data_IF_518793953678
#
_entry.id   IF_518793953678
#
_cell.length_a   1.000
_cell.length_b   1.000
_cell.length_c   1.000
_cell.angle_alpha   90.00
_cell.angle_beta   90.00
_cell.angle_gamma   90.00
#
_symmetry.space_group_name_H-M   'P 1'
#
loop_
_entity.id
_entity.type
_entity.pdbx_description
1 polymer ?
#
# COMPACT_ATOMS: atom_id res chain seq x y z
N UNK A 1 -3.74 -22.36 12.41
CA UNK A 1 -3.91 -21.20 12.80
C UNK A 1 -2.57 -20.71 12.04
N UNK A 2 -2.79 -19.85 11.12
CA UNK A 2 -1.68 -19.40 10.53
C UNK A 2 -0.90 -18.14 11.09
N UNK A 3 0.33 -18.31 11.20
CA UNK A 3 0.73 -17.18 11.64
C UNK A 3 1.98 -16.67 10.72
N UNK A 4 1.56 -15.13 10.50
CA UNK A 4 2.23 -14.35 9.55
C UNK A 4 3.08 -13.14 10.22
N UNK A 5 4.46 -12.96 9.92
CA UNK A 5 5.69 -12.09 9.96
C UNK A 5 5.41 -11.52 8.96
N UNK A 6 5.60 -9.81 9.30
CA UNK A 6 5.42 -8.24 8.40
C UNK A 6 7.13 -8.28 8.19
N UNK A 7 7.71 -8.33 7.37
CA UNK A 7 9.14 -7.98 6.97
C UNK A 7 9.30 -6.10 5.92
N UNK A 8 10.37 -5.25 6.97
CA UNK A 8 10.20 -4.44 5.70
C UNK A 8 11.01 -4.97 4.45
N UNK A 9 10.64 -4.26 3.52
CA UNK A 9 10.77 -4.81 2.11
C UNK A 9 12.50 -3.93 1.94
N UNK A 10 13.83 -4.02 2.87
CA UNK A 10 14.87 -3.26 2.49
C UNK A 10 15.87 -3.97 1.52
N UNK A 11 16.98 -2.80 1.16
CA UNK A 11 17.76 -3.33 0.00
C UNK A 11 18.92 -3.42 0.30
N UNK A 12 18.81 -3.60 1.90
CA UNK A 12 20.85 -3.90 2.74
C UNK A 12 20.33 -4.77 3.20
N UNK A 13 21.68 -5.72 3.58
CA UNK A 13 21.35 -7.41 4.30
C UNK A 13 20.66 -7.74 3.61
N UNK A 14 19.86 -8.56 2.45
CA UNK A 14 19.33 -9.06 1.53
C UNK A 14 19.60 -10.48 1.77
N UNK A 15 20.89 -11.06 2.08
CA UNK A 15 21.34 -12.00 2.46
C UNK A 15 20.85 -12.58 4.04
N UNK A 16 21.14 -11.49 4.95
CA UNK A 16 20.63 -11.79 6.99
C UNK A 16 19.58 -11.92 6.60
N UNK A 17 18.48 -11.32 5.88
CA UNK A 17 17.39 -11.26 6.22
C UNK A 17 16.70 -12.76 6.06
N UNK A 18 17.06 -13.45 4.62
CA UNK A 18 16.79 -14.36 4.06
C UNK A 18 17.11 -15.36 5.36
N UNK A 19 18.27 -15.70 5.45
CA UNK A 19 18.52 -16.64 6.86
C UNK A 19 17.75 -16.69 8.13
N UNK A 20 17.52 -15.36 8.44
CA UNK A 20 16.71 -15.21 9.41
C UNK A 20 15.35 -15.37 9.32
N UNK A 21 14.59 -15.30 7.92
CA UNK A 21 12.84 -15.61 7.63
C UNK A 21 13.35 -17.39 7.44
N UNK A 22 14.58 -18.09 7.14
CA UNK A 22 14.70 -19.11 6.96
C UNK A 22 14.80 -19.79 8.73
N UNK A 23 15.71 -19.12 9.71
CA UNK A 23 15.34 -19.75 10.78
C UNK A 23 14.25 -19.21 11.89
N UNK A 24 13.55 -18.48 11.21
CA UNK A 24 12.12 -17.91 12.16
C UNK A 24 10.97 -19.28 11.52
N UNK A 25 11.21 -19.31 9.94
CA UNK A 25 10.39 -20.85 9.81
C UNK A 25 10.38 -21.84 9.98
N UNK A 26 12.18 -22.41 10.29
CA UNK A 26 12.55 -23.84 10.69
C UNK A 26 12.39 -23.79 12.07
N UNK A 27 12.09 -22.21 12.77
CA UNK A 27 11.62 -22.37 14.33
C UNK A 27 9.78 -22.86 14.49
N UNK A 28 9.29 -22.66 13.63
CA UNK A 28 7.74 -22.52 13.60
C UNK A 28 7.30 -20.90 14.17
N UNK A 29 8.28 -20.33 14.12
CA UNK A 29 7.91 -18.64 14.77
C UNK A 29 6.56 -18.25 13.39
N UNK A 30 6.75 -18.55 12.44
CA UNK A 30 5.70 -17.74 11.35
C UNK A 30 5.49 -19.14 10.23
N UNK A 31 4.75 -19.26 9.76
CA UNK A 31 4.66 -19.82 8.62
C UNK A 31 4.23 -19.02 7.01
N UNK A 32 4.45 -17.85 6.92
CA UNK A 32 4.15 -17.13 6.07
C UNK A 32 5.31 -15.60 6.30
N UNK A 33 6.04 -15.32 5.30
CA UNK A 33 6.56 -14.09 5.31
C UNK A 33 6.13 -13.13 4.24
N UNK A 34 5.38 -11.83 5.17
CA UNK A 34 5.01 -11.12 4.09
C UNK A 34 5.84 -9.34 3.81
N UNK A 35 6.61 -9.28 2.86
CA UNK A 35 6.98 -8.10 2.77
C UNK A 35 6.20 -6.94 2.39
N UNK A 36 6.91 -5.70 3.27
CA UNK A 36 5.45 -4.08 3.49
C UNK A 36 5.99 -3.66 2.27
N UNK A 37 4.85 -3.39 1.41
CA UNK A 37 5.11 -2.83 0.14
C UNK A 37 4.20 -0.99 0.60
N UNK A 38 4.75 0.30 0.80
CA UNK A 38 4.03 1.45 0.73
C UNK A 38 3.70 1.83 -1.00
N UNK A 39 2.41 2.12 -1.45
CA UNK A 39 2.26 2.08 -2.67
C UNK A 39 1.56 3.83 -2.22
N UNK A 40 1.80 4.53 -1.47
CA UNK A 40 1.49 6.55 -1.60
C UNK A 40 2.08 7.28 -2.42
N UNK A 41 1.65 7.25 -3.47
CA UNK A 41 2.45 8.17 -4.24
C UNK A 41 3.48 8.97 -4.33
N UNK A 42 4.52 9.32 -4.63
CA UNK A 42 5.36 10.32 -4.52
C UNK A 42 6.24 11.32 -5.27
N UNK A 43 6.68 12.33 -5.73
CA UNK A 43 7.06 12.95 -6.51
C UNK A 43 5.85 13.56 -7.40
N UNK A 44 6.49 14.47 -8.48
CA UNK A 44 5.92 15.13 -9.84
C UNK A 44 6.59 15.09 -10.84
N UNK A 45 6.08 14.57 -11.89
CA UNK A 45 5.01 13.30 -11.67
C UNK A 45 5.18 12.04 -10.39
N UNK A 46 4.59 11.25 -10.47
CA UNK A 46 4.35 10.16 -9.78
C UNK A 46 4.79 9.31 -9.82
N UNK A 47 6.34 8.96 -9.23
CA UNK A 47 7.25 7.47 -9.41
C UNK A 47 6.32 6.42 -9.36
N UNK A 48 6.92 5.58 -10.57
CA UNK A 48 6.83 4.27 -10.37
C UNK A 48 7.51 3.46 -9.64
N UNK A 49 6.65 3.83 -7.86
CA UNK A 49 7.01 2.63 -7.10
C UNK A 49 7.07 1.32 -7.06
N UNK A 50 6.00 0.65 -7.43
CA UNK A 50 5.67 -0.69 -7.60
C UNK A 50 6.74 -1.07 -8.64
N UNK A 51 7.26 -0.81 -9.34
CA UNK A 51 8.46 -1.37 -10.30
C UNK A 51 9.78 -1.57 -9.59
N UNK A 52 9.93 -0.52 -8.74
CA UNK A 52 11.35 -0.71 -8.30
C UNK A 52 10.95 -1.87 -6.18
N UNK A 53 9.59 -1.92 -6.36
CA UNK A 53 9.34 -2.40 -5.10
C UNK A 53 10.02 -4.03 -5.37
N UNK A 54 8.36 -4.40 -6.89
CA UNK A 54 8.73 -5.34 -7.33
C UNK A 54 9.92 -6.08 -7.49
N UNK A 55 10.99 -5.23 -8.06
CA UNK A 55 11.83 -5.57 -8.70
C UNK A 55 12.93 -6.30 -7.14
N UNK A 56 12.82 -5.69 -6.33
CA UNK A 56 13.50 -5.81 -4.58
C UNK A 56 12.76 -7.25 -3.98
N UNK A 57 11.18 -7.04 -4.19
CA UNK A 57 10.33 -8.45 -3.84
C UNK A 57 10.91 -9.81 -4.47
N UNK A 58 11.12 -9.64 -5.77
CA UNK A 58 11.84 -10.67 -6.94
C UNK A 58 12.92 -11.26 -6.52
N UNK A 59 13.77 -10.64 -5.53
CA UNK A 59 15.32 -11.23 -4.85
C UNK A 59 14.83 -11.98 -4.22
N UNK A 60 14.58 -11.32 -3.11
CA UNK A 60 13.55 -11.75 -1.71
C UNK A 60 13.01 -13.54 -2.20
N UNK A 61 11.93 -13.37 -2.87
CA UNK A 61 11.06 -14.30 -3.44
C UNK A 61 11.47 -15.43 -4.13
N UNK A 62 12.60 -15.07 -4.99
CA UNK A 62 13.57 -16.26 -5.56
C UNK A 62 14.49 -17.21 -4.64
N UNK A 63 14.75 -15.98 -3.42
CA UNK A 63 15.43 -17.39 -2.02
C UNK A 63 14.73 -18.14 -1.47
N UNK A 64 13.41 -17.78 -1.35
CA UNK A 64 12.53 -17.94 -0.25
C UNK A 64 11.73 -19.37 -0.89
N UNK A 65 10.95 -18.96 -2.15
CA UNK A 65 10.95 -20.34 -2.99
C UNK A 65 11.70 -21.28 -3.30
N UNK A 66 12.81 -21.40 -3.29
CA UNK A 66 13.63 -21.94 -3.77
C UNK A 66 14.14 -23.05 -2.43
N UNK A 67 13.53 -22.68 -1.32
CA UNK A 67 13.73 -23.25 0.12
C UNK A 67 12.18 -23.67 0.40
N UNK A 68 11.27 -23.70 -0.32
CA UNK A 68 10.18 -23.81 0.25
C UNK A 68 9.13 -23.16 1.37
N UNK A 69 9.50 -21.64 1.47
CA UNK A 69 9.15 -21.03 2.39
C UNK A 69 7.97 -19.88 1.72
N UNK A 70 6.89 -20.21 2.20
CA UNK A 70 5.92 -19.25 1.60
C UNK A 70 5.75 -17.64 2.27
N UNK A 71 6.35 -16.86 1.16
CA UNK A 71 6.19 -15.78 1.03
C UNK A 71 5.02 -14.80 0.10
N UNK A 72 4.95 -13.62 0.75
CA UNK A 72 3.31 -12.46 -0.11
C UNK A 72 4.19 -11.14 0.09
N UNK A 73 3.12 -10.51 -0.03
CA UNK A 73 3.15 -8.70 0.00
C UNK A 73 2.19 -8.22 1.21
N UNK A 74 2.38 -7.81 1.71
CA UNK A 74 1.49 -6.63 2.43
C UNK A 74 1.55 -5.06 2.21
N UNK A 75 0.43 -4.33 1.34
CA UNK A 75 0.38 -3.14 0.62
C UNK A 75 0.03 -2.64 1.78
N UNK A 76 0.76 -1.15 2.51
CA UNK A 76 0.37 -0.03 3.02
C UNK A 76 -0.07 0.72 2.53
N UNK A 77 -0.41 1.80 3.23
CA UNK A 77 -0.73 3.06 2.86
C UNK A 77 -1.25 3.09 1.56
N UNK A 78 -2.11 2.26 0.88
CA UNK A 78 -2.44 2.70 -0.61
C UNK A 78 -3.18 4.36 -0.93
N UNK A 79 -3.97 4.82 -0.35
CA UNK A 79 -4.33 5.74 -0.53
C UNK A 79 -3.62 7.00 0.34
N UNK A 80 -2.49 6.42 0.81
CA UNK A 80 -1.74 7.49 1.62
C UNK A 80 -1.50 7.54 3.04
N UNK A 81 -0.87 8.25 3.94
CA UNK A 81 -0.96 8.01 5.51
C UNK A 81 -0.18 9.51 5.66
N UNK A 82 -1.03 9.98 6.57
CA UNK A 82 -0.94 11.51 7.35
C UNK A 82 0.63 12.00 7.33
N UNK A 83 1.48 10.92 7.81
CA UNK A 83 3.09 11.16 7.83
C UNK A 83 3.56 11.66 6.56
N UNK A 84 3.36 10.91 5.77
CA UNK A 84 3.96 11.21 4.17
C UNK A 84 4.44 12.64 3.58
N UNK A 85 5.42 12.75 3.91
CA UNK A 85 5.76 14.35 3.72
C UNK A 85 6.02 14.85 1.94
N UNK A 86 5.91 13.55 1.63
CA UNK A 86 6.84 14.03 -0.14
C UNK A 86 5.41 13.32 -0.94
N UNK A 87 4.25 13.65 -0.55
CA UNK A 87 3.26 13.46 -1.17
C UNK A 87 3.35 13.99 -2.93
N UNK A 88 2.68 13.66 -4.01
CA UNK A 88 2.62 14.04 -5.13
C UNK A 88 1.49 14.69 -5.04
N UNK A 89 1.26 15.80 -5.74
CA UNK A 89 -0.07 16.67 -6.04
C UNK A 89 -1.15 16.50 -7.15
N UNK A 90 -0.26 15.72 -8.03
CA UNK A 90 -1.20 15.09 -9.30
C UNK A 90 -2.62 14.74 -9.41
N UNK A 91 -2.64 14.25 -7.72
CA UNK A 91 -3.92 13.73 -7.53
C UNK A 91 -4.81 14.53 -6.28
N UNK A 92 -6.24 14.44 -6.90
CA UNK A 92 -7.09 14.47 -5.56
C UNK A 92 -6.80 14.54 -4.41
N UNK A 93 -6.12 15.66 -3.28
CA UNK A 93 -6.52 15.05 -1.86
C UNK A 93 -7.66 14.90 -0.91
N UNK A 94 -8.02 14.34 -0.27
CA UNK A 94 -9.04 14.68 1.06
C UNK A 94 -9.08 15.25 1.42
N UNK A 95 -9.80 15.82 1.26
CA UNK A 95 -10.04 17.23 2.40
C UNK A 95 -11.40 16.92 3.27
N UNK A 96 -11.08 17.32 4.55
CA UNK A 96 -11.46 17.24 5.98
C UNK A 96 -12.73 18.51 5.66
N UNK A 97 -14.09 17.21 5.74
CA UNK A 97 -15.32 17.87 6.46
C UNK A 97 -15.13 18.95 7.29
N UNK A 98 -14.38 18.61 8.54
CA UNK A 98 -14.66 19.55 9.96
C UNK A 98 -14.07 20.74 9.89
N UNK A 99 -13.22 20.84 9.03
CA UNK A 99 -12.03 22.17 9.10
C UNK A 99 -11.46 22.50 7.83
N UNK A 100 -12.27 22.05 6.25
CA UNK A 100 -11.49 22.08 5.37
C UNK A 100 -9.83 21.84 5.06
N UNK A 101 -9.28 21.34 5.68
CA UNK A 101 -8.13 21.28 5.97
C UNK A 101 -7.82 20.21 4.62
N UNK A 102 -7.00 20.08 3.72
CA UNK A 102 -5.86 19.20 3.04
C UNK A 102 -5.21 17.95 3.43
N UNK A 103 -5.47 16.90 3.60
CA UNK A 103 -4.59 15.81 4.37
C UNK A 103 -3.57 15.45 2.63
N UNK A 104 -2.87 14.89 3.56
CA UNK A 104 -1.75 14.04 2.89
C UNK A 104 -2.28 11.98 2.06
N UNK A 105 -3.72 12.09 2.09
CA UNK A 105 -4.47 11.00 2.18
C UNK A 105 -5.29 11.62 0.32
N UNK A 106 -5.36 10.16 -0.62
CA UNK A 106 -5.66 10.59 -1.55
C UNK A 106 -7.63 9.86 -1.90
N UNK A 107 -7.92 10.91 -2.81
CA UNK A 107 -9.56 10.82 -2.82
C UNK A 107 -9.50 9.60 -3.45
N UNK A 108 -10.12 8.52 -2.78
CA UNK A 108 -10.48 6.85 -3.93
C UNK A 108 -11.71 7.12 -4.90
N UNK A 109 -11.93 8.55 -4.97
CA UNK A 109 -12.95 9.05 -6.36
C UNK A 109 -11.87 9.41 -7.49
N UNK A 110 -10.87 9.62 -7.35
CA UNK A 110 -9.50 10.41 -8.45
C UNK A 110 -9.97 9.10 -9.01
N UNK A 111 -9.97 9.33 -10.24
CA UNK A 111 -9.94 8.38 -11.32
C UNK A 111 -8.33 7.94 -12.20
N UNK A 112 -7.37 9.30 -12.13
CA UNK A 112 -6.09 8.96 -11.95
C UNK A 112 -5.44 8.28 -10.98
N UNK A 113 -5.88 8.55 -9.83
CA UNK A 113 -5.35 8.15 -8.61
C UNK A 113 -5.86 6.35 -8.71
N UNK A 114 -6.55 5.84 -9.04
CA UNK A 114 -7.07 4.94 -9.01
C UNK A 114 -6.59 3.85 -10.21
N UNK A 115 -6.49 4.46 -11.42
CA UNK A 115 -5.42 4.11 -12.21
C UNK A 115 -3.97 3.56 -12.14
N UNK A 116 -3.46 4.75 -11.14
CA UNK A 116 -2.15 4.62 -10.54
C UNK A 116 -2.35 3.12 -9.32
N UNK A 117 -3.29 3.03 -8.62
CA UNK A 117 -2.81 1.83 -7.38
C UNK A 117 -3.54 0.66 -8.49
N UNK A 118 -4.09 0.75 -9.31
CA UNK A 118 -4.23 -0.76 -10.57
C UNK A 118 -3.47 -0.69 -11.50
N UNK A 119 -2.12 -0.18 -11.74
CA UNK A 119 -1.04 -0.83 -12.38
C UNK A 119 0.00 -0.82 -11.61
N UNK A 120 -0.04 -0.89 -10.10
CA UNK A 120 0.65 -0.96 -8.79
C UNK A 120 0.32 -1.96 -8.81
N UNK A 121 -0.60 -2.43 -8.24
CA UNK A 121 -1.67 -3.72 -7.99
C UNK A 121 -1.27 -5.07 -9.15
N UNK A 122 -1.21 -4.97 -10.29
CA UNK A 122 -1.09 -5.31 -10.88
C UNK A 122 0.45 -5.99 -11.40
N UNK A 123 0.92 -4.67 -11.13
CA UNK A 123 2.31 -5.28 -11.07
C UNK A 123 3.20 -6.20 -9.46
N UNK A 124 2.42 -6.33 -8.86
CA UNK A 124 3.07 -6.72 -7.67
C UNK A 124 1.84 -8.27 -8.01
N UNK A 125 1.08 -7.98 -8.50
CA UNK A 125 0.20 -9.48 -8.82
C UNK A 125 0.89 -10.26 -9.68
N UNK A 126 1.70 -9.28 -10.58
CA UNK A 126 2.58 -10.17 -11.68
C UNK A 126 3.65 -10.96 -11.01
N UNK A 127 4.09 -10.67 -9.77
CA UNK A 127 5.27 -11.08 -9.15
C UNK A 127 4.48 -12.49 -8.64
N UNK A 128 3.13 -12.96 -8.27
CA UNK A 128 3.05 -14.20 -8.13
C UNK A 128 3.06 -14.34 -6.89
N UNK A 129 2.88 -13.65 -5.93
CA UNK A 129 3.45 -13.77 -4.16
C UNK A 129 1.86 -14.96 -3.77
N UNK A 130 2.24 -15.45 -2.86
CA UNK A 130 1.55 -16.56 -2.34
C UNK A 130 -0.09 -16.00 -1.80
N UNK A 131 0.47 -14.84 -1.02
CA UNK A 131 -0.57 -13.99 -0.40
C UNK A 131 -0.55 -12.21 -0.85
N UNK A 132 -1.40 -11.85 -1.32
CA UNK A 132 -1.58 -10.48 -1.31
C UNK A 132 -2.65 -9.90 0.03
N UNK A 133 -2.19 -9.14 1.15
CA UNK A 133 -2.38 -8.53 1.93
C UNK A 133 -2.82 -7.41 2.05
N UNK A 134 -3.94 -6.82 2.65
CA UNK A 134 -3.82 -5.00 2.51
C UNK A 134 -3.87 -4.95 4.09
N UNK A 135 -3.14 -4.01 4.28
CA UNK A 135 -3.47 -3.21 5.38
C UNK A 135 -4.72 -2.35 5.44
N UNK A 136 -4.89 -1.21 6.92
CA UNK A 136 -6.39 -0.30 7.22
C UNK A 136 -6.05 0.60 6.68
N UNK A 137 -4.83 1.23 5.59
CA UNK A 137 -4.49 2.60 5.37
C UNK A 137 -5.47 2.98 4.05
N UNK A 138 -6.37 2.10 3.74
CA UNK A 138 -7.34 2.64 2.79
C UNK A 138 -8.61 3.28 3.21
N UNK A 139 -8.84 3.24 4.86
CA UNK A 139 -9.43 3.95 5.34
C UNK A 139 -9.68 5.83 5.21
N UNK A 140 -11.02 5.89 4.75
CA UNK A 140 -11.02 7.64 4.54
C UNK A 140 -11.49 8.33 6.08
N UNK A 141 -11.50 7.76 7.38
CA UNK A 141 -11.68 7.90 8.58
C UNK A 141 -10.13 7.78 9.09
N UNK A 142 -9.10 7.74 8.71
CA UNK A 142 -7.67 7.23 9.26
C UNK A 142 -7.12 9.04 9.61
N UNK A 143 -7.74 10.36 8.86
CA UNK A 143 -7.54 11.62 9.20
C UNK A 143 -8.49 11.68 10.77
N UNK A 144 -7.37 12.12 11.87
CA UNK A 144 -7.61 12.19 13.73
C UNK A 144 -8.75 13.15 13.43
N UNK A 145 -9.46 14.17 12.42
CA UNK A 145 -10.06 15.20 12.87
C UNK A 145 -10.89 15.34 11.90
N UNK A 146 -11.32 14.56 10.84
CA UNK A 146 -12.58 14.51 10.10
C UNK A 146 -12.86 13.06 9.39
N UNK A 147 -14.48 12.96 9.66
CA UNK A 147 -15.23 11.56 9.83
C UNK A 147 -15.52 11.61 8.11
N UNK A 148 -15.34 12.44 7.49
CA UNK A 148 -15.43 12.70 5.95
C UNK A 148 -14.61 13.30 4.99
N UNK A 149 -15.03 13.33 3.78
CA UNK A 149 -14.07 13.98 2.80
C UNK A 149 -15.20 14.98 2.12
N UNK A 150 -14.70 16.34 2.11
CA UNK A 150 -15.30 17.29 1.37
C UNK A 150 -14.44 17.56 0.45
N UNK A 151 -13.77 16.74 -0.50
CA UNK A 151 -13.02 17.19 -1.54
C UNK A 151 -14.16 17.40 -3.28
N UNK A 152 -14.09 18.06 -3.78
CA UNK A 152 -14.87 18.51 -4.92
C UNK A 152 -15.54 17.50 -5.84
N UNK A 153 -14.69 15.85 -5.79
CA UNK A 153 -15.37 14.52 -6.31
C UNK A 153 -16.09 14.05 -5.16
N UNK A 154 -16.12 14.08 -4.11
CA UNK A 154 -16.82 14.00 -2.77
C UNK A 154 -18.48 14.54 -3.13
N UNK A 155 -18.19 15.80 -2.98
CA UNK A 155 -19.21 16.55 -3.24
C UNK A 155 -19.61 16.35 -4.30
N UNK A 156 -19.48 16.40 -5.07
CA UNK A 156 -20.08 15.72 -6.74
C UNK A 156 -21.00 15.05 -6.43
N UNK A 157 -20.15 13.47 -6.13
CA UNK A 157 -20.73 12.41 -6.16
C UNK A 157 -22.09 12.31 -4.82
N UNK A 158 -22.29 12.99 -3.54
CA UNK A 158 -22.75 13.21 -3.04
C UNK A 158 -24.17 14.55 -3.47
N UNK A 159 -24.41 15.33 -4.32
CA UNK A 159 -25.24 16.10 -4.92
C UNK A 159 -25.84 15.45 -5.90
N UNK A 160 -25.27 14.41 -6.70
CA UNK A 160 -25.49 13.66 -7.70
C UNK A 160 -26.55 12.10 -6.85
N UNK A 161 -26.04 11.66 -5.80
CA UNK A 161 -27.23 11.71 -5.04
C UNK A 161 -28.80 11.70 -3.89
N UNK A 162 -28.49 12.68 -4.39
CA UNK A 162 -29.52 13.85 -3.76
C UNK A 162 -30.23 14.73 -4.52
N UNK A 163 -29.85 14.56 -5.70
CA UNK A 163 -30.65 14.89 -6.82
C UNK A 163 -31.35 13.58 -7.42
N UNK A 164 -31.04 12.46 -7.09
CA UNK A 164 -31.71 11.20 -7.85
C UNK A 164 -32.81 10.71 -6.75
N UNK A 165 -33.51 11.67 -5.82
CA UNK A 165 -34.28 11.30 -5.26
C UNK A 165 -35.43 12.62 -5.40
#
# INVERSE_FOLDING_TARGET
>A
MNIYSIIPLLSENENEIIEDIAAQHAGGVADCFLFSMTLAPKGTPPLDLAGGLCARYRRFKAALDARRIPNGVLIQASIGHEYYQNSTRDFQHFVNLTDGQTTNTRCPLDEAFLSYIERAAAAIAGEHPSLVMLDDDFRLMAARRGKACACPLHMKALNALLDAD
#
